data_IF_256489825271
#
_entry.id   IF_256489825271
#
_cell.length_a   1.000
_cell.length_b   1.000
_cell.length_c   1.000
_cell.angle_alpha   90.00
_cell.angle_beta   90.00
_cell.angle_gamma   90.00
#
_symmetry.space_group_name_H-M   'P 1'
#
loop_
_entity.id
_entity.type
_entity.pdbx_description
1 polymer ?
#
# COMPACT_ATOMS: atom_id res chain seq x y z
N UNK A 1 0.21 -78.27 -82.00
CA UNK A 1 0.21 -77.13 -82.57
C UNK A 1 -0.72 -76.16 -81.79
N UNK A 2 0.41 -74.54 -82.48
CA UNK A 2 0.27 -73.67 -82.09
C UNK A 2 -0.40 -72.30 -80.60
N UNK A 3 0.92 -71.92 -80.35
CA UNK A 3 1.35 -70.59 -80.26
C UNK A 3 -0.07 -69.75 -79.08
N UNK A 4 0.26 -69.24 -77.81
CA UNK A 4 1.21 -68.21 -77.84
C UNK A 4 0.53 -66.66 -77.91
N UNK A 5 1.01 -66.09 -76.45
CA UNK A 5 1.13 -64.70 -76.80
C UNK A 5 1.26 -64.47 -74.90
N UNK A 6 2.09 -63.50 -74.80
CA UNK A 6 2.84 -63.18 -73.67
C UNK A 6 1.60 -62.10 -73.40
N UNK A 7 1.85 -61.33 -72.20
CA UNK A 7 0.84 -60.24 -71.71
C UNK A 7 1.74 -59.60 -70.12
N UNK A 8 2.16 -58.63 -70.44
CA UNK A 8 3.26 -57.38 -70.33
C UNK A 8 2.05 -57.12 -68.99
N UNK A 9 2.08 -57.61 -67.70
CA UNK A 9 1.40 -56.98 -66.61
C UNK A 9 2.38 -55.98 -66.12
N UNK A 10 2.04 -54.37 -66.48
CA UNK A 10 2.62 -53.27 -65.89
C UNK A 10 2.17 -53.35 -64.23
N UNK A 11 3.29 -53.12 -63.40
CA UNK A 11 3.08 -52.46 -62.24
C UNK A 11 3.07 -51.01 -61.79
N UNK A 12 1.87 -50.38 -61.63
CA UNK A 12 1.60 -49.14 -61.15
C UNK A 12 2.02 -48.93 -59.19
N UNK A 13 3.01 -48.59 -58.95
CA UNK A 13 2.90 -48.18 -57.40
C UNK A 13 2.76 -47.03 -57.32
N UNK A 14 1.50 -47.28 -56.67
CA UNK A 14 0.87 -45.90 -55.87
C UNK A 14 1.78 -45.52 -54.92
N UNK A 15 2.32 -44.49 -54.81
CA UNK A 15 3.47 -43.63 -54.03
C UNK A 15 1.99 -42.67 -53.23
N UNK A 16 1.54 -43.70 -52.18
CA UNK A 16 0.96 -42.71 -50.59
C UNK A 16 1.38 -41.71 -50.18
N UNK A 17 1.15 -41.00 -50.59
CA UNK A 17 1.73 -39.76 -49.76
C UNK A 17 0.93 -39.30 -48.40
N UNK A 18 1.50 -39.92 -47.54
CA UNK A 18 1.10 -39.23 -46.47
C UNK A 18 1.55 -38.05 -45.65
N UNK A 19 0.47 -37.31 -46.21
CA UNK A 19 0.49 -35.95 -45.69
C UNK A 19 0.13 -35.76 -43.92
N UNK A 20 1.76 -35.53 -43.23
CA UNK A 20 1.77 -35.52 -41.88
C UNK A 20 0.81 -33.93 -41.80
N UNK A 21 0.20 -33.64 -41.99
CA UNK A 21 -0.68 -32.36 -41.30
C UNK A 21 -0.07 -32.48 -39.95
N UNK A 22 1.09 -31.46 -40.15
CA UNK A 22 1.22 -30.46 -38.75
C UNK A 22 0.49 -29.58 -37.82
N UNK A 23 -0.74 -30.51 -36.75
CA UNK A 23 -1.39 -29.22 -36.53
C UNK A 23 -0.40 -28.90 -35.31
N UNK A 24 -0.39 -27.74 -36.32
CA UNK A 24 0.41 -26.41 -35.31
C UNK A 24 -0.78 -26.49 -34.04
N UNK A 25 -0.84 -26.89 -33.14
CA UNK A 25 -1.61 -26.21 -31.99
C UNK A 25 -1.19 -25.16 -31.47
N UNK A 26 -2.28 -24.01 -32.07
CA UNK A 26 -1.74 -23.18 -31.62
C UNK A 26 -2.91 -23.45 -30.53
N UNK A 27 -1.86 -23.35 -29.33
CA UNK A 27 -1.57 -22.71 -27.87
C UNK A 27 -2.49 -21.56 -27.62
N UNK A 28 -3.82 -21.61 -27.90
CA UNK A 28 -4.88 -20.42 -27.26
C UNK A 28 -3.77 -20.02 -25.76
N UNK A 29 -3.31 -19.19 -26.16
CA UNK A 29 -2.01 -18.47 -24.71
C UNK A 29 -4.26 -18.09 -24.30
N UNK A 30 -4.57 -18.80 -22.83
CA UNK A 30 -5.29 -18.56 -22.12
C UNK A 30 -5.25 -17.20 -22.00
N UNK A 31 -6.69 -16.47 -22.44
CA UNK A 31 -6.48 -14.83 -22.10
C UNK A 31 -6.26 -14.54 -20.56
N UNK A 32 -5.16 -14.16 -20.19
CA UNK A 32 -5.05 -13.50 -18.96
C UNK A 32 -5.44 -12.42 -18.35
N UNK A 33 -6.71 -12.64 -17.06
CA UNK A 33 -6.92 -13.58 -16.49
C UNK A 33 -8.11 -14.40 -16.59
N UNK A 34 -8.14 -15.55 -16.64
CA UNK A 34 -9.13 -17.25 -16.95
C UNK A 34 -9.52 -17.95 -15.69
N UNK A 35 -8.72 -17.52 -14.14
CA UNK A 35 -9.75 -17.62 -13.27
C UNK A 35 -9.21 -16.77 -11.64
N UNK A 36 -9.61 -17.06 -10.87
CA UNK A 36 -9.82 -15.64 -9.72
C UNK A 36 -8.37 -15.39 -9.37
N UNK A 37 -8.10 -14.08 -9.43
CA UNK A 37 -7.15 -13.84 -8.71
C UNK A 37 -7.03 -13.60 -7.11
N UNK A 38 -5.78 -13.42 -6.53
CA UNK A 38 -6.02 -13.21 -4.79
C UNK A 38 -5.11 -11.58 -4.41
N UNK A 39 -6.05 -10.88 -3.57
CA UNK A 39 -5.54 -9.71 -2.91
C UNK A 39 -5.21 -10.04 -2.02
N UNK A 40 -3.51 -10.36 -1.34
CA UNK A 40 -3.20 -10.66 0.08
C UNK A 40 -3.25 -8.65 0.81
N UNK A 41 -3.84 -8.72 1.91
CA UNK A 41 -3.70 -7.70 2.69
C UNK A 41 -3.11 -8.31 4.01
N UNK A 42 -2.28 -7.77 4.46
CA UNK A 42 -0.74 -7.79 5.41
C UNK A 42 -1.15 -7.38 6.66
N UNK A 43 -2.25 -6.70 6.98
CA UNK A 43 -2.70 -6.28 8.11
C UNK A 43 -4.20 -7.12 8.67
N UNK A 44 -4.21 -6.94 9.85
CA UNK A 44 -5.67 -7.81 10.19
C UNK A 44 -6.83 -6.74 9.67
N UNK A 45 -8.07 -7.46 9.29
CA UNK A 45 -9.21 -6.97 8.93
C UNK A 45 -9.55 -5.55 10.12
N UNK A 46 -10.34 -4.26 9.26
CA UNK A 46 -10.66 -3.23 9.94
C UNK A 46 -9.77 -1.51 9.90
N UNK A 47 -8.92 -2.37 9.38
CA UNK A 47 -7.57 -0.50 9.07
C UNK A 47 -7.63 -0.10 7.19
N UNK A 48 -6.49 0.39 7.28
CA UNK A 48 -6.42 1.25 5.87
C UNK A 48 -6.52 0.43 4.84
N UNK A 49 -4.90 -0.89 5.42
CA UNK A 49 -4.90 -1.74 4.14
C UNK A 49 -5.98 -2.97 3.86
N UNK A 50 -7.14 -3.25 4.31
CA UNK A 50 -8.31 -3.95 4.75
C UNK A 50 -9.08 -3.17 3.49
N UNK A 51 -9.64 -2.14 3.83
CA UNK A 51 -10.35 -0.98 3.34
C UNK A 51 -9.62 -1.43 1.81
N UNK A 52 -8.46 -0.86 1.93
CA UNK A 52 -7.69 -0.57 0.36
C UNK A 52 -8.39 -1.96 -0.42
N UNK A 53 -7.66 -2.89 0.45
CA UNK A 53 -7.33 -4.22 -0.07
C UNK A 53 -8.96 -4.63 -1.07
N UNK A 54 -10.42 -4.88 -0.29
CA UNK A 54 -11.63 -4.93 -0.34
C UNK A 54 -12.04 -4.14 -2.01
N UNK A 55 -12.14 -2.56 -1.84
CA UNK A 55 -12.25 -1.78 -2.32
C UNK A 55 -11.76 -1.90 -4.04
N UNK A 56 -10.22 -1.87 -3.84
CA UNK A 56 -9.38 -2.08 -4.75
C UNK A 56 -10.24 -3.93 -5.93
N UNK A 57 -9.67 -4.69 -4.94
CA UNK A 57 -10.47 -5.90 -4.94
C UNK A 57 -11.59 -6.43 -6.16
N UNK A 58 -12.95 -5.23 -5.15
CA UNK A 58 -13.88 -5.39 -5.88
C UNK A 58 -13.87 -4.75 -7.81
N UNK A 59 -13.63 -3.43 -7.38
CA UNK A 59 -13.09 -2.74 -8.93
C UNK A 59 -12.32 -3.11 -9.63
N UNK A 60 -11.08 -3.95 -9.24
CA UNK A 60 -10.49 -4.93 -9.85
C UNK A 60 -11.33 -5.64 -10.75
N UNK A 61 -11.65 -6.88 -9.79
CA UNK A 61 -12.30 -7.80 -10.36
C UNK A 61 -13.15 -7.52 -11.51
N UNK A 62 -14.28 -6.33 -11.53
CA UNK A 62 -15.36 -5.79 -12.21
C UNK A 62 -14.78 -5.27 -13.63
N UNK A 63 -13.47 -4.59 -13.78
CA UNK A 63 -12.70 -4.41 -14.63
C UNK A 63 -11.72 -5.53 -15.37
N UNK A 64 -11.62 -6.48 -14.65
CA UNK A 64 -10.92 -7.63 -15.48
C UNK A 64 -11.68 -8.87 -15.44
N UNK A 65 -13.22 -8.90 -15.26
CA UNK A 65 -13.55 -9.62 -15.70
C UNK A 65 -13.72 -11.10 -14.68
N UNK A 66 -13.24 -11.28 -13.91
CA UNK A 66 -13.10 -12.50 -12.94
C UNK A 66 -12.83 -11.97 -11.20
N UNK A 67 -13.31 -12.83 -10.83
CA UNK A 67 -13.37 -12.53 -9.26
C UNK A 67 -11.63 -12.38 -8.88
N UNK A 68 -11.95 -11.21 -7.78
CA UNK A 68 -10.74 -11.03 -6.94
C UNK A 68 -11.00 -11.71 -5.72
N UNK A 69 -9.87 -12.16 -4.93
CA UNK A 69 -10.31 -12.83 -3.74
C UNK A 69 -9.37 -12.42 -2.61
N UNK A 70 -9.74 -11.40 -1.97
CA UNK A 70 -9.20 -10.85 -0.86
C UNK A 70 -8.37 -11.84 0.30
N UNK A 71 -7.32 -12.15 0.30
CA UNK A 71 -7.00 -12.74 1.59
C UNK A 71 -5.95 -12.11 2.47
N UNK A 72 -6.37 -12.14 3.90
CA UNK A 72 -5.97 -11.34 4.89
C UNK A 72 -4.92 -12.36 5.65
N UNK A 73 -3.65 -11.58 5.69
CA UNK A 73 -2.17 -12.34 6.32
C UNK A 73 -1.52 -11.57 7.14
N UNK A 74 -1.68 -11.69 8.09
CA UNK A 74 -1.14 -10.46 9.58
C UNK A 74 -0.13 -11.48 9.99
N UNK A 75 0.71 -10.43 10.56
CA UNK A 75 1.84 -11.20 11.08
C UNK A 75 3.14 -9.84 10.89
N UNK A 76 3.77 -9.72 12.80
CA UNK A 76 5.06 -9.00 12.23
C UNK A 76 4.57 -7.82 12.10
N UNK A 77 3.84 -6.68 11.73
CA UNK A 77 3.46 -5.62 11.03
C UNK A 77 2.56 -6.18 10.35
N UNK A 78 3.70 -6.28 8.84
CA UNK A 78 3.19 -6.50 7.59
C UNK A 78 4.21 -7.43 7.21
N UNK A 79 5.29 -7.89 7.70
CA UNK A 79 5.85 -8.64 6.77
C UNK A 79 5.44 -10.32 6.57
N UNK A 80 4.84 -10.56 6.88
CA UNK A 80 4.13 -12.18 6.80
C UNK A 80 3.35 -12.41 5.67
N UNK A 81 2.55 -10.83 5.23
CA UNK A 81 1.56 -11.14 4.04
C UNK A 81 2.77 -10.77 2.94
N UNK A 82 3.57 -9.90 3.03
CA UNK A 82 4.31 -8.80 2.38
C UNK A 82 5.44 -10.62 1.80
N UNK A 83 6.04 -10.59 2.38
CA UNK A 83 6.70 -11.91 1.93
C UNK A 83 6.31 -12.75 1.52
N UNK A 84 5.05 -13.42 1.92
CA UNK A 84 4.46 -14.52 0.89
C UNK A 84 4.11 -14.02 -0.25
N UNK A 85 3.75 -13.29 -0.71
CA UNK A 85 3.42 -12.76 -2.31
C UNK A 85 5.06 -12.18 -2.55
N UNK A 86 5.89 -11.51 -1.98
CA UNK A 86 7.38 -12.12 -2.81
C UNK A 86 8.07 -12.93 -3.39
N UNK A 87 7.43 -14.28 -2.68
CA UNK A 87 7.72 -15.88 -2.97
C UNK A 87 6.19 -16.59 -3.62
N UNK A 88 5.47 -15.62 -3.93
CA UNK A 88 4.55 -16.31 -4.55
C UNK A 88 5.09 -16.66 -6.24
N UNK A 89 4.16 -17.54 -6.79
CA UNK A 89 4.48 -17.88 -8.39
C UNK A 89 4.32 -16.45 -9.14
N UNK A 90 5.16 -16.19 -10.08
CA UNK A 90 5.08 -15.12 -10.45
C UNK A 90 4.23 -14.70 -11.96
N UNK A 91 3.00 -15.46 -11.95
CA UNK A 91 2.01 -15.54 -12.58
C UNK A 91 0.69 -14.40 -12.67
N UNK A 92 0.94 -13.30 -12.33
CA UNK A 92 0.05 -12.58 -11.80
C UNK A 92 -1.08 -12.39 -11.05
N UNK A 93 -1.41 -13.38 -10.43
CA UNK A 93 -2.55 -14.18 -9.85
C UNK A 93 -2.83 -13.50 -8.66
N UNK A 94 -1.70 -13.41 -8.00
CA UNK A 94 -1.36 -13.09 -6.66
C UNK A 94 -0.90 -11.89 -6.39
N UNK A 95 -1.49 -10.74 -6.12
CA UNK A 95 -1.13 -9.19 -5.80
C UNK A 95 -1.08 -9.33 -4.38
N UNK A 96 -0.36 -8.01 -3.39
CA UNK A 96 -0.49 -7.98 -2.48
C UNK A 96 -0.82 -6.62 -2.05
N UNK A 97 -1.30 -5.81 -1.15
CA UNK A 97 -1.97 -4.51 -1.15
C UNK A 97 -0.66 -4.05 -0.77
N UNK A 98 0.32 -2.96 -1.24
CA UNK A 98 1.99 -2.20 -0.96
C UNK A 98 1.36 -1.08 -0.42
N UNK A 99 2.20 -0.59 0.88
CA UNK A 99 1.72 0.80 1.09
C UNK A 99 3.26 1.39 1.94
N UNK A 100 3.30 2.73 1.94
CA UNK A 100 4.17 3.28 3.11
C UNK A 100 4.93 2.40 4.03
N UNK A 101 4.12 1.45 4.63
CA UNK A 101 4.55 0.93 6.20
C UNK A 101 5.71 -0.47 5.29
N UNK A 102 4.95 -1.32 4.22
CA UNK A 102 5.44 -2.63 4.13
C UNK A 102 6.90 -2.45 3.10
N UNK A 103 6.39 -1.37 2.18
CA UNK A 103 7.28 -1.32 1.13
C UNK A 103 8.73 -0.16 1.31
N UNK A 104 8.17 0.22 2.17
CA UNK A 104 9.02 2.06 2.41
C UNK A 104 9.71 1.94 3.90
N UNK A 105 8.55 2.29 4.77
CA UNK A 105 9.28 2.29 6.19
C UNK A 105 10.10 0.70 6.67
N UNK A 106 9.76 -0.38 6.31
CA UNK A 106 10.26 -1.72 6.87
C UNK A 106 11.87 -2.14 6.37
N UNK A 107 12.06 -1.08 5.09
CA UNK A 107 13.52 -1.10 4.71
C UNK A 107 14.40 -0.52 6.00
N UNK A 108 13.86 0.79 6.98
CA UNK A 108 14.68 1.31 7.71
C UNK A 108 14.36 0.67 9.18
N UNK A 109 13.10 0.18 9.72
CA UNK A 109 12.60 -0.42 10.51
C UNK A 109 13.35 -1.54 11.00
N UNK A 110 13.73 -2.75 10.09
CA UNK A 110 14.20 -3.79 10.56
C UNK A 110 15.67 -3.91 9.95
N UNK A 111 16.54 -4.78 10.31
CA UNK A 111 17.78 -4.88 10.16
C UNK A 111 17.94 -5.84 9.09
N UNK A 112 16.98 -6.90 8.75
CA UNK A 112 16.79 -7.88 8.21
C UNK A 112 15.26 -8.32 7.68
N UNK A 113 15.20 -7.82 6.78
CA UNK A 113 14.00 -7.78 5.96
C UNK A 113 13.86 -9.18 5.13
N UNK A 114 12.86 -10.25 4.96
CA UNK A 114 12.32 -11.64 4.08
C UNK A 114 12.27 -11.16 3.01
N UNK A 115 12.20 -10.23 2.79
CA UNK A 115 12.25 -9.62 0.90
C UNK A 115 12.64 -8.18 0.54
N UNK A 116 12.95 -8.04 -0.60
CA UNK A 116 13.58 -6.51 -1.07
C UNK A 116 12.62 -6.04 -2.12
N UNK A 117 12.08 -4.98 -1.33
CA UNK A 117 10.84 -4.13 -1.73
C UNK A 117 11.32 -3.24 -3.49
N UNK A 118 12.13 -3.14 -3.89
CA UNK A 118 12.58 -2.88 -5.08
C UNK A 118 12.39 -4.14 -6.32
N UNK A 119 12.99 -4.92 -5.83
CA UNK A 119 13.98 -6.31 -6.04
C UNK A 119 12.85 -7.37 -6.57
N UNK A 120 12.02 -7.81 -5.83
CA UNK A 120 10.62 -8.71 -5.36
C UNK A 120 9.55 -8.13 -5.62
N UNK A 121 9.37 -6.98 -6.12
CA UNK A 121 7.83 -6.69 -6.72
C UNK A 121 7.80 -5.62 -7.85
N UNK A 122 7.19 -5.20 -8.30
CA UNK A 122 6.73 -4.49 -9.75
C UNK A 122 5.50 -4.30 -9.22
N UNK A 123 5.48 -2.58 -9.48
CA UNK A 123 4.14 -1.48 -9.02
C UNK A 123 3.04 -2.19 -10.07
N UNK A 124 1.96 -2.57 -10.00
CA UNK A 124 0.28 -2.36 -10.51
C UNK A 124 -0.48 -1.30 -10.77
N UNK A 125 -0.12 -0.87 -9.82
CA UNK A 125 -0.52 0.77 -9.69
C UNK A 125 -0.71 1.66 -8.28
N UNK A 126 -1.07 2.75 -8.24
CA UNK A 126 -1.61 3.09 -6.51
C UNK A 126 -3.05 3.42 -6.68
N UNK A 127 -3.46 3.70 -5.12
CA UNK A 127 -4.82 3.57 -4.98
C UNK A 127 -5.12 5.06 -4.37
N UNK A 128 -4.68 5.17 -3.43
CA UNK A 128 -5.17 5.91 -2.57
C UNK A 128 -4.11 6.41 -1.76
N UNK A 129 -3.85 7.84 -1.17
CA UNK A 129 -3.23 8.35 -0.14
C UNK A 129 -3.98 8.82 0.86
N UNK A 130 -3.51 9.20 2.34
CA UNK A 130 -4.25 9.43 3.37
C UNK A 130 -2.64 10.17 4.30
N UNK A 131 -3.31 11.35 4.73
CA UNK A 131 -2.45 12.19 5.64
C UNK A 131 -2.66 11.62 6.83
N UNK A 132 -1.72 12.25 7.57
CA UNK A 132 -1.83 11.87 9.16
C UNK A 132 -2.42 13.49 9.76
N UNK A 133 -3.16 13.30 10.93
CA UNK A 133 -4.19 14.09 11.75
C UNK A 133 -2.82 14.31 12.82
N UNK A 134 -2.46 15.00 13.50
CA UNK A 134 -1.82 15.42 14.76
C UNK A 134 -2.99 15.67 15.99
N UNK A 135 -4.01 14.38 16.46
CA UNK A 135 -4.71 14.88 17.09
C UNK A 135 -4.76 15.05 18.53
N UNK A 136 -5.27 16.09 19.66
CA UNK A 136 -4.95 16.16 20.76
C UNK A 136 -6.24 15.73 21.70
N UNK A 137 -5.67 15.51 23.06
CA UNK A 137 -6.88 15.98 23.85
C UNK A 137 -7.61 17.18 24.06
N UNK A 138 -8.86 17.31 24.11
CA UNK A 138 -9.87 18.23 24.76
C UNK A 138 -9.00 19.65 25.33
N UNK A 139 -8.69 19.06 26.73
CA UNK A 139 -7.96 19.82 27.94
C UNK A 139 -6.74 20.69 27.50
N UNK A 140 -6.13 19.67 26.45
CA UNK A 140 -4.39 20.32 26.43
C UNK A 140 -4.39 21.45 26.23
N UNK A 141 -3.70 22.27 27.37
CA UNK A 141 -3.30 23.33 27.40
C UNK A 141 -2.80 24.09 26.25
N UNK A 142 -1.98 23.47 25.25
CA UNK A 142 -1.35 24.45 24.47
C UNK A 142 -2.00 23.82 23.03
N UNK A 143 -2.25 25.08 22.52
CA UNK A 143 -3.48 25.25 21.69
C UNK A 143 -3.06 25.09 20.23
N UNK A 144 -1.38 25.12 19.97
CA UNK A 144 -1.10 24.74 18.33
C UNK A 144 0.20 24.02 18.80
N UNK A 145 0.64 23.50 17.75
CA UNK A 145 1.63 22.89 17.46
C UNK A 145 3.19 23.28 17.85
N UNK A 146 3.14 24.41 17.57
CA UNK A 146 4.44 25.38 18.45
C UNK A 146 4.57 25.66 19.69
N UNK A 147 3.40 25.94 20.57
CA UNK A 147 3.02 25.59 21.55
C UNK A 147 3.47 24.35 22.64
N UNK A 148 3.49 23.15 21.97
CA UNK A 148 3.55 21.78 22.39
C UNK A 148 4.71 21.59 22.22
N UNK A 149 5.96 22.23 21.10
CA UNK A 149 7.10 22.03 20.59
C UNK A 149 7.76 22.70 21.93
N UNK A 150 7.75 24.25 22.57
CA UNK A 150 7.83 24.84 23.74
C UNK A 150 8.34 24.27 24.22
N UNK A 151 6.99 23.50 25.25
CA UNK A 151 6.92 22.95 26.74
C UNK A 151 7.43 21.97 26.10
N UNK A 152 8.01 20.93 25.20
CA UNK A 152 7.91 19.71 25.46
C UNK A 152 9.88 19.89 25.22
N UNK A 153 10.51 21.46 25.10
CA UNK A 153 11.85 21.80 25.01
C UNK A 153 11.96 21.70 26.41
N UNK A 154 11.44 22.47 27.16
CA UNK A 154 11.32 23.46 28.77
C UNK A 154 11.05 21.96 29.46
N UNK A 155 10.25 21.05 29.07
CA UNK A 155 9.81 19.79 29.68
C UNK A 155 9.62 18.63 29.32
N UNK A 156 11.30 18.01 28.99
CA UNK A 156 11.89 16.96 28.58
C UNK A 156 10.86 15.32 28.53
N UNK A 157 10.42 14.86 27.95
CA UNK A 157 9.52 13.50 28.03
C UNK A 157 8.04 13.30 28.56
N UNK A 158 8.16 14.78 29.43
CA UNK A 158 6.36 15.10 29.69
C UNK A 158 5.20 15.23 28.74
N UNK A 159 5.71 15.23 27.28
CA UNK A 159 4.34 15.29 26.42
C UNK A 159 4.48 13.75 26.31
N UNK A 160 3.39 13.49 26.18
CA UNK A 160 2.95 11.76 25.98
C UNK A 160 2.54 11.64 24.40
N UNK A 161 2.66 10.49 23.68
CA UNK A 161 2.02 10.70 22.12
C UNK A 161 1.61 9.06 21.76
N UNK A 162 0.67 9.03 21.95
CA UNK A 162 -0.12 7.82 21.41
C UNK A 162 0.41 6.79 19.57
N UNK A 163 0.70 5.72 19.66
CA UNK A 163 0.55 4.77 18.11
C UNK A 163 0.02 3.61 18.10
N UNK A 164 -0.78 3.54 17.18
CA UNK A 164 -0.99 1.89 17.28
C UNK A 164 0.01 0.74 16.96
N UNK A 165 1.01 1.03 17.71
CA UNK A 165 2.07 -0.11 18.15
C UNK A 165 4.00 0.41 17.60
N UNK A 166 4.46 -0.05 18.34
CA UNK A 166 6.13 0.37 17.39
C UNK A 166 6.28 0.02 16.53
N UNK A 167 7.17 0.65 15.56
CA UNK A 167 7.19 0.13 14.16
C UNK A 167 5.48 0.63 12.83
N UNK A 168 4.67 1.25 13.64
CA UNK A 168 3.36 1.64 13.26
C UNK A 168 3.86 3.08 12.43
N UNK A 169 3.10 3.78 10.75
CA UNK A 169 2.83 5.03 10.98
C UNK A 169 2.81 6.03 11.81
N UNK A 170 1.91 5.72 12.58
CA UNK A 170 1.72 6.93 13.46
C UNK A 170 2.97 6.75 14.49
N UNK A 171 3.42 5.70 14.84
CA UNK A 171 4.52 5.90 15.71
C UNK A 171 5.97 6.80 15.07
N UNK A 172 6.14 6.42 13.64
CA UNK A 172 7.47 6.90 12.74
C UNK A 172 6.63 8.65 12.78
N UNK A 173 5.62 8.68 12.53
CA UNK A 173 5.37 10.22 11.78
C UNK A 173 5.81 10.88 13.22
N UNK A 174 5.17 10.67 14.62
CA UNK A 174 5.29 11.28 15.74
C UNK A 174 6.72 11.37 15.91
N UNK A 175 7.53 10.09 16.01
CA UNK A 175 9.14 10.25 16.47
C UNK A 175 9.89 10.90 15.48
N UNK A 176 9.62 11.12 14.02
CA UNK A 176 10.30 11.62 13.27
C UNK A 176 10.26 12.93 13.61
N UNK A 177 8.53 13.81 13.35
CA UNK A 177 8.29 15.18 13.82
C UNK A 177 8.99 15.57 14.97
N UNK A 178 9.10 14.91 16.45
CA UNK A 178 9.52 15.04 17.74
C UNK A 178 11.35 15.09 17.22
N UNK A 179 11.65 13.99 16.31
CA UNK A 179 13.30 14.98 16.25
C UNK A 179 13.53 16.19 15.69
N UNK A 180 13.19 16.51 14.34
CA UNK A 180 12.96 17.38 13.67
C UNK A 180 12.93 18.60 14.40
N UNK A 181 11.56 18.38 15.17
CA UNK A 181 11.68 19.98 16.50
C UNK A 181 12.58 19.82 17.24
N UNK A 182 13.26 18.86 17.38
CA UNK A 182 14.12 18.67 18.46
C UNK A 182 13.86 19.01 19.99
N UNK A 183 12.88 17.85 19.71
CA UNK A 183 12.19 18.00 21.40
C UNK A 183 12.01 16.14 22.05
N UNK A 184 12.13 16.14 23.28
CA UNK A 184 12.10 14.52 23.65
C UNK A 184 10.76 14.21 24.24
N UNK A 185 10.24 13.32 23.42
CA UNK A 185 8.51 13.01 24.10
C UNK A 185 8.50 11.33 24.23
N UNK A 186 7.77 11.37 25.05
CA UNK A 186 7.80 9.77 25.47
C UNK A 186 5.90 8.93 24.68
N UNK A 187 7.01 7.75 24.10
CA UNK A 187 6.17 6.95 23.48
C UNK A 187 5.01 5.89 24.36
N UNK A 188 3.76 5.67 23.86
CA UNK A 188 2.60 5.04 24.59
C UNK A 188 2.34 4.49 22.93
N UNK A 189 2.41 3.14 22.97
CA UNK A 189 2.01 2.39 22.33
C UNK A 189 0.99 1.21 22.58
N UNK A 190 -0.54 1.37 21.70
CA UNK A 190 -1.14 0.63 21.66
C UNK A 190 -1.53 -0.40 20.94
N UNK A 191 -2.64 -1.53 21.17
CA UNK A 191 -2.67 -2.49 19.89
C UNK A 191 -4.19 -2.22 19.06
N UNK A 192 -3.56 -1.39 18.32
CA UNK A 192 -4.62 -0.17 17.12
C UNK A 192 -4.59 1.32 18.06
N UNK A 193 -5.39 2.33 16.56
CA UNK A 193 -5.91 3.20 16.90
C UNK A 193 -7.41 3.60 18.22
N UNK A 194 -7.79 2.68 17.96
CA UNK A 194 -9.45 2.58 19.02
C UNK A 194 -8.93 2.39 20.24
N UNK A 195 -7.94 1.54 20.76
CA UNK A 195 -6.99 1.58 22.29
C UNK A 195 -7.00 2.96 22.69
N UNK A 196 -5.95 3.51 21.35
CA UNK A 196 -5.10 4.80 21.87
C UNK A 196 -6.33 6.27 21.92
N UNK A 197 -7.47 6.26 21.58
CA UNK A 197 -8.26 7.21 21.25
C UNK A 197 -9.18 6.87 22.72
N UNK A 198 -9.41 5.73 23.47
CA UNK A 198 -9.71 6.07 24.88
C UNK A 198 -8.83 6.59 26.11
N UNK A 199 -7.50 6.37 25.74
CA UNK A 199 -6.81 7.10 26.53
C UNK A 199 -6.63 8.63 26.18
N UNK A 200 -6.56 9.06 24.92
CA UNK A 200 -6.51 10.51 24.34
C UNK A 200 -7.76 11.22 24.94
N UNK A 201 -8.68 10.60 24.84
CA UNK A 201 -10.24 11.14 25.34
C UNK A 201 -10.85 11.03 26.87
N UNK A 202 -9.85 9.92 27.19
CA UNK A 202 -9.48 9.91 29.27
C UNK A 202 -8.54 10.85 29.56
N UNK A 203 -7.81 11.96 28.60
CA UNK A 203 -6.90 12.77 28.99
C UNK A 203 -5.21 11.99 29.76
N UNK A 204 -5.53 10.86 29.47
CA UNK A 204 -4.14 10.04 29.80
C UNK A 204 -2.91 10.55 28.76
N UNK A 205 -3.07 10.57 27.77
CA UNK A 205 -2.42 10.85 26.76
C UNK A 205 -2.53 11.80 26.10
N UNK A 206 -1.45 12.68 25.36
CA UNK A 206 -1.85 14.17 25.30
C UNK A 206 -2.00 14.19 23.36
N UNK A 207 -1.12 13.30 22.88
CA UNK A 207 -0.93 13.40 21.52
C UNK A 207 -1.02 12.43 20.22
N UNK A 208 -2.00 11.97 19.49
CA UNK A 208 -1.69 11.13 18.42
C UNK A 208 -2.16 11.53 17.13
N UNK A 209 -0.78 11.25 16.14
CA UNK A 209 -0.85 11.36 15.11
C UNK A 209 -1.17 10.13 13.97
N UNK A 210 -2.52 10.28 14.05
CA UNK A 210 -3.19 8.73 13.36
C UNK A 210 -3.53 9.46 11.73
N UNK A 211 -3.50 8.49 11.35
CA UNK A 211 -4.55 8.44 9.85
C UNK A 211 -5.93 9.72 9.80
N UNK A 212 -5.86 10.42 8.89
CA UNK A 212 -7.03 11.18 8.36
C UNK A 212 -8.27 10.43 8.77
N UNK A 213 -8.18 9.20 8.21
CA UNK A 213 -9.52 8.44 7.72
C UNK A 213 -9.49 7.78 9.38
N UNK A 214 -9.03 7.47 10.21
CA UNK A 214 -9.26 7.18 11.93
C UNK A 214 -9.75 8.32 12.36
N UNK A 215 -9.56 9.42 12.46
CA UNK A 215 -9.70 10.20 13.27
C UNK A 215 -10.19 11.58 13.03
N UNK A 216 -11.07 11.55 11.21
CA UNK A 216 -11.96 12.30 10.99
C UNK A 216 -13.79 11.93 11.85
N UNK A 217 -14.03 10.96 12.00
CA UNK A 217 -15.15 10.91 12.92
C UNK A 217 -15.07 11.41 14.28
N UNK A 218 -13.99 10.87 14.81
CA UNK A 218 -13.71 11.68 16.26
C UNK A 218 -13.58 13.54 16.28
N UNK A 219 -12.98 14.42 15.16
CA UNK A 219 -12.97 15.08 15.06
C UNK A 219 -14.33 15.95 14.51
N UNK A 220 -15.06 15.43 13.67
CA UNK A 220 -16.31 15.65 13.08
C UNK A 220 -17.29 16.04 14.29
N UNK A 221 -17.34 14.94 15.23
CA UNK A 221 -17.94 14.97 16.41
C UNK A 221 -17.14 16.12 17.37
N UNK A 222 -16.26 16.76 17.47
CA UNK A 222 -15.59 17.31 18.13
C UNK A 222 -15.02 17.28 19.74
N UNK A 223 -14.57 15.77 19.77
CA UNK A 223 -14.22 14.80 21.01
C UNK A 223 -12.63 15.30 21.01
N UNK A 224 -11.76 15.33 19.55
CA UNK A 224 -10.42 16.08 19.59
C UNK A 224 -10.34 17.14 19.38
N UNK A 225 -8.54 17.78 19.44
CA UNK A 225 -8.79 18.81 18.80
C UNK A 225 -7.76 18.38 17.79
N UNK A 226 -7.62 19.21 16.44
CA UNK A 226 -6.55 18.62 15.81
C UNK A 226 -5.20 20.29 15.86
N UNK A 227 -4.21 19.91 15.44
CA UNK A 227 -2.75 20.78 16.02
C UNK A 227 -2.43 21.33 14.63
N UNK A 228 -2.52 19.91 13.48
CA UNK A 228 -1.87 20.19 12.10
C UNK A 228 -1.96 18.64 11.19
N UNK A 229 -1.73 18.99 9.96
CA UNK A 229 -2.01 17.72 9.49
C UNK A 229 -0.66 17.28 8.66
N UNK A 230 -0.14 16.18 8.25
CA UNK A 230 1.00 15.89 7.49
C UNK A 230 1.31 16.21 6.38
N UNK A 231 0.19 16.73 5.44
CA UNK A 231 0.47 16.46 3.74
C UNK A 231 1.19 17.97 3.55
N UNK A 232 1.28 17.76 2.35
CA UNK A 232 2.32 18.88 2.12
C UNK A 232 1.63 20.17 1.76
N UNK A 233 -0.09 20.35 1.24
CA UNK A 233 -0.70 21.22 1.99
C UNK A 233 -2.29 20.79 2.21
N UNK A 234 -2.62 21.68 3.49
CA UNK A 234 -3.92 21.19 3.90
C UNK A 234 -4.76 20.32 3.84
N UNK A 235 -5.59 19.39 4.26
CA UNK A 235 -6.12 18.36 4.02
C UNK A 235 -7.93 18.77 3.52
N UNK A 236 -8.07 18.35 2.53
CA UNK A 236 -9.45 18.94 1.86
C UNK A 236 -10.79 18.94 2.89
N UNK A 237 -10.88 17.52 3.88
CA UNK A 237 -11.67 17.78 4.63
C UNK A 237 -11.43 18.10 6.09
N UNK A 238 -10.10 19.31 6.18
CA UNK A 238 -9.57 20.32 7.48
C UNK A 238 -9.03 21.55 6.94
N UNK A 239 -9.68 22.10 6.11
CA UNK A 239 -9.09 23.06 5.24
C UNK A 239 -8.83 24.31 6.24
N UNK A 240 -9.18 24.14 7.48
CA UNK A 240 -9.05 25.19 8.89
C UNK A 240 -7.60 24.50 9.76
N UNK A 241 -7.01 23.45 9.41
CA UNK A 241 -6.19 22.94 9.93
C UNK A 241 -4.87 23.29 9.55
N UNK A 242 -3.93 23.92 9.80
CA UNK A 242 -2.32 24.61 9.07
C UNK A 242 -1.48 22.55 8.95
N UNK A 243 -0.84 22.27 7.83
CA UNK A 243 0.10 21.65 7.75
C UNK A 243 1.22 21.76 8.63
N UNK A 244 2.11 20.62 9.01
CA UNK A 244 3.39 20.77 10.02
C UNK A 244 4.46 21.65 9.05
N UNK A 245 4.35 21.59 7.85
CA UNK A 245 5.53 22.61 7.20
C UNK A 245 4.57 24.52 7.33
N UNK A 246 3.73 24.31 7.53
CA UNK A 246 2.86 25.82 7.83
C UNK A 246 3.45 26.27 9.67
N UNK A 247 3.27 25.16 10.36
CA UNK A 247 3.27 24.94 11.53
C UNK A 247 4.64 25.31 12.28
N UNK A 248 5.74 25.16 11.08
CA UNK A 248 7.16 25.70 11.09
C UNK A 248 8.17 24.50 11.25
N UNK A 249 7.72 23.33 10.88
CA UNK A 249 8.42 21.72 10.87
C UNK A 249 9.88 21.94 9.83
N UNK A 250 9.98 22.82 8.88
CA UNK A 250 10.70 22.64 8.12
C UNK A 250 9.52 21.52 6.91
N UNK A 251 10.63 20.55 6.15
CA UNK A 251 9.93 20.27 5.01
C UNK A 251 9.29 18.36 5.41
N UNK A 252 8.70 18.87 6.73
CA UNK A 252 8.29 17.76 6.89
C UNK A 252 7.01 17.10 6.62
N UNK A 253 6.73 16.10 5.58
CA UNK A 253 5.74 15.72 5.41
C UNK A 253 5.74 14.25 5.45
N UNK A 254 4.33 13.95 5.65
CA UNK A 254 4.32 11.92 5.57
C UNK A 254 2.53 11.77 5.03
N UNK A 255 2.42 10.88 3.88
CA UNK A 255 1.43 10.63 3.65
C UNK A 255 1.19 9.32 3.81
N UNK A 256 0.47 8.43 4.09
CA UNK A 256 0.47 6.91 4.16
C UNK A 256 0.16 6.45 2.88
N UNK A 257 0.74 5.61 1.65
CA UNK A 257 -0.25 5.49 0.12
C UNK A 257 -0.45 3.99 0.43
N UNK A 258 -1.46 3.45 -0.71
CA UNK A 258 -1.67 2.07 -0.95
C UNK A 258 -1.65 1.87 -2.06
N UNK A 259 -1.19 1.35 -2.77
CA UNK A 259 -1.46 -0.03 -4.27
C UNK A 259 -0.95 -1.07 -4.17
N UNK A 260 -1.45 -1.62 -5.82
CA UNK A 260 -1.05 -2.80 -5.87
C UNK A 260 0.10 -3.50 -6.53
N UNK A 261 0.62 -4.34 -5.72
CA UNK A 261 1.79 -4.86 -6.43
C UNK A 261 1.32 -6.86 -6.45
N UNK A 262 2.66 -6.61 -7.69
CA UNK A 262 2.94 -8.44 -8.00
C UNK A 262 4.53 -8.84 -7.74
N UNK A 263 4.67 -10.26 -7.77
CA UNK A 263 6.22 -10.19 -7.65
C UNK A 263 6.67 -10.13 -8.90
N UNK A 264 8.00 -9.41 -8.66
CA UNK A 264 8.79 -8.31 -9.95
C UNK A 264 8.66 -9.39 -11.45
N UNK A 265 8.85 -11.04 -11.08
CA UNK A 265 8.82 -11.57 -12.31
C UNK A 265 7.45 -11.79 -12.65
N UNK A 266 7.01 -11.01 -12.79
CA UNK A 266 5.32 -11.39 -13.37
C UNK A 266 5.48 -11.09 -14.80
N UNK A 267 5.00 -11.98 -15.99
CA UNK A 267 5.04 -12.17 -16.96
C UNK A 267 4.47 -10.65 -17.56
N UNK A 268 4.97 -9.87 -18.84
CA UNK A 268 4.76 -8.17 -19.04
C UNK A 268 3.23 -8.39 -19.38
N UNK A 269 2.63 -9.28 -20.48
CA UNK A 269 1.48 -9.48 -20.82
C UNK A 269 0.77 -9.06 -19.83
N UNK A 270 0.47 -10.04 -18.17
CA UNK A 270 -0.21 -10.25 -17.12
C UNK A 270 0.16 -9.19 -16.87
N UNK A 271 1.25 -8.33 -16.47
CA UNK A 271 1.59 -7.11 -15.68
C UNK A 271 0.54 -6.14 -16.49
N UNK A 272 0.64 -6.06 -17.28
CA UNK A 272 0.36 -4.92 -18.32
C UNK A 272 -1.29 -4.90 -18.53
N UNK A 273 -1.88 -5.74 -18.06
CA UNK A 273 -3.33 -6.55 -18.13
C UNK A 273 -3.78 -6.17 -16.68
N UNK A 274 -2.90 -6.01 -15.76
CA UNK A 274 -3.40 -5.59 -14.51
C UNK A 274 -2.74 -4.13 -14.21
N UNK A 275 -2.18 -3.58 -14.80
CA UNK A 275 -1.76 -2.16 -14.92
C UNK A 275 -2.79 -1.39 -15.43
N UNK A 276 -3.56 -1.74 -16.64
CA UNK A 276 -4.42 -0.98 -17.91
C UNK A 276 -5.82 -1.22 -16.65
N UNK A 277 -5.79 -2.19 -16.05
CA UNK A 277 -7.50 -2.51 -15.13
C UNK A 277 -6.81 -1.68 -13.80
N UNK A 278 -5.68 -1.21 -13.65
CA UNK A 278 -5.75 -0.31 -12.02
C UNK A 278 -5.70 0.72 -12.83
N UNK A 279 -5.23 1.01 -13.89
CA UNK A 279 -5.27 2.67 -14.37
C UNK A 279 -7.19 3.14 -14.22
N UNK A 280 -7.95 2.15 -14.82
CA UNK A 280 -9.06 2.22 -15.23
C UNK A 280 -9.81 2.18 -13.78
N UNK A 281 -9.82 1.62 -12.61
CA UNK A 281 -10.35 1.54 -11.40
C UNK A 281 -10.16 3.03 -10.64
N UNK A 282 -8.80 3.73 -10.97
CA UNK A 282 -8.46 4.68 -10.12
C UNK A 282 -9.18 6.27 -10.70
N UNK A 283 -9.70 6.12 -12.16
CA UNK A 283 -10.45 6.79 -12.81
C UNK A 283 -11.99 6.68 -12.53
N UNK A 284 -12.22 5.70 -11.70
CA UNK A 284 -14.34 4.98 -11.43
C UNK A 284 -14.74 6.17 -10.45
N UNK A 285 -15.53 7.13 -10.79
CA UNK A 285 -16.09 7.86 -9.38
C UNK A 285 -16.65 6.96 -8.24
N UNK A 286 -16.91 5.87 -8.27
CA UNK A 286 -17.32 4.96 -6.93
C UNK A 286 -16.24 4.84 -6.55
N UNK A 287 -15.13 4.30 -7.23
CA UNK A 287 -13.68 4.23 -6.47
C UNK A 287 -13.30 5.32 -5.44
N UNK A 288 -13.35 6.63 -6.10
CA UNK A 288 -12.83 7.78 -5.32
C UNK A 288 -13.52 7.97 -3.96
N UNK A 289 -15.24 7.73 -4.24
CA UNK A 289 -16.18 8.37 -3.56
C UNK A 289 -16.03 7.38 -2.39
N UNK A 290 -15.70 6.07 -2.07
CA UNK A 290 -15.50 5.71 -1.06
C UNK A 290 -14.19 5.87 -0.02
N UNK A 291 -13.30 6.65 -0.53
CA UNK A 291 -12.24 6.69 -0.09
C UNK A 291 -11.72 8.31 0.58
N UNK A 292 -12.76 8.81 -0.56
CA UNK A 292 -12.97 10.74 0.15
C UNK A 292 -14.09 10.86 1.20
N UNK A 293 -14.99 9.73 1.13
CA UNK A 293 -15.92 9.88 2.64
C UNK A 293 -14.80 9.60 3.71
N UNK A 294 -13.72 8.83 3.43
CA UNK A 294 -12.94 8.58 4.67
C UNK A 294 -11.25 9.24 4.99
N UNK A 295 -11.59 10.63 3.96
CA UNK A 295 -10.28 11.46 3.58
C UNK A 295 -9.38 10.86 2.61
N UNK A 296 -9.65 9.99 2.48
CA UNK A 296 -8.51 9.49 1.00
C UNK A 296 -8.63 10.48 -0.14
N UNK A 297 -6.95 10.29 -0.55
CA UNK A 297 -6.94 11.35 -1.69
C UNK A 297 -6.73 9.81 -2.99
N UNK A 298 -7.53 9.72 -4.13
CA UNK A 298 -7.33 8.77 -5.40
C UNK A 298 -5.75 9.54 -5.92
N UNK A 299 -5.40 8.61 -5.96
CA UNK A 299 -4.03 8.46 -6.24
C UNK A 299 -3.93 7.95 -7.87
N UNK A 300 -3.99 8.82 -8.94
CA UNK A 300 -3.98 8.85 -10.51
C UNK A 300 -2.62 8.42 -10.86
N UNK A 301 -1.99 7.54 -10.85
CA UNK A 301 -0.40 8.09 -10.92
C UNK A 301 -0.73 6.68 -12.12
N UNK A 302 0.45 7.09 -13.46
CA UNK A 302 1.00 6.23 -13.87
C UNK A 302 1.75 5.02 -13.13
N UNK A 303 1.92 3.87 -13.52
CA UNK A 303 3.03 3.20 -13.13
C UNK A 303 4.47 3.25 -12.84
N UNK A 304 5.05 4.41 -13.75
CA UNK A 304 6.22 4.79 -13.97
C UNK A 304 6.47 5.83 -13.27
N UNK A 305 5.42 6.88 -12.60
CA UNK A 305 5.14 7.32 -11.68
C UNK A 305 5.39 7.14 -10.11
N UNK A 306 4.70 5.98 -10.27
CA UNK A 306 4.14 5.27 -9.14
C UNK A 306 5.77 4.30 -8.39
N UNK A 307 6.81 3.99 -9.87
CA UNK A 307 7.98 3.75 -9.32
C UNK A 307 8.76 4.47 -9.16
N UNK A 308 8.34 5.84 -9.65
CA UNK A 308 9.56 6.72 -9.16
C UNK A 308 9.15 7.39 -7.57
N UNK A 309 7.68 7.32 -7.27
CA UNK A 309 7.63 7.99 -5.62
C UNK A 309 8.17 6.80 -5.03
N UNK A 310 7.41 5.55 -5.26
CA UNK A 310 8.28 4.55 -3.74
C UNK A 310 9.83 4.39 -3.67
N UNK A 311 10.52 5.00 -5.19
CA UNK A 311 12.18 4.73 -4.97
C UNK A 311 12.24 6.14 -4.33
N UNK A 312 11.81 7.05 -4.23
CA UNK A 312 12.07 8.74 -3.67
C UNK A 312 11.70 8.31 -2.07
N UNK A 313 10.69 8.23 -1.73
CA UNK A 313 9.95 7.79 -0.62
C UNK A 313 11.29 6.85 0.59
N UNK A 314 11.18 5.78 -0.25
CA UNK A 314 12.39 4.65 0.06
C UNK A 314 13.69 4.95 0.29
N UNK A 315 14.23 6.09 -0.51
CA UNK A 315 15.82 6.90 0.30
C UNK A 315 15.58 8.11 1.17
N UNK A 316 14.60 8.81 1.17
CA UNK A 316 13.91 9.60 2.09
C UNK A 316 13.78 9.32 3.30
N UNK A 317 12.69 7.88 3.55
CA UNK A 317 12.32 7.12 5.06
C UNK A 317 13.95 6.78 5.49
N UNK A 318 14.55 6.04 4.58
CA UNK A 318 15.60 5.13 5.09
C UNK A 318 16.28 6.46 5.72
N UNK A 319 16.54 7.01 5.26
CA UNK A 319 17.67 8.78 5.77
C UNK A 319 17.14 9.13 7.27
N UNK A 320 15.76 9.36 7.05
CA UNK A 320 15.05 9.77 8.36
C UNK A 320 14.52 9.25 9.42
N UNK A 321 14.39 7.89 9.40
CA UNK A 321 14.44 6.84 10.24
C UNK A 321 15.74 6.83 11.04
N UNK A 322 17.03 6.67 10.63
CA UNK A 322 18.17 6.62 10.55
C UNK A 322 18.44 7.72 11.38
N UNK A 323 18.68 8.81 11.01
CA UNK A 323 18.83 10.25 11.77
C UNK A 323 18.24 10.22 13.27
N UNK A 324 16.73 9.67 12.96
CA UNK A 324 15.63 10.10 14.30
C UNK A 324 15.79 8.79 15.36
N UNK A 325 16.58 7.66 15.00
CA UNK A 325 17.57 6.45 15.35
C UNK A 325 15.95 5.43 15.77
N UNK A 326 15.45 5.63 14.83
CA UNK A 326 13.83 5.01 15.04
C UNK A 326 13.81 3.74 14.19
N UNK A 327 13.71 2.22 15.44
CA UNK A 327 13.56 1.02 14.85
C UNK A 327 12.39 0.25 15.52
N UNK A 328 12.16 -0.61 15.16
CA UNK A 328 10.88 -1.42 15.40
C UNK A 328 11.17 -2.31 16.14
N UNK A 329 12.28 -2.64 16.91
CA UNK A 329 13.15 -3.28 17.86
C UNK A 329 12.53 -2.18 19.68
#
# INVERSE_FOLDING_TARGET
MKRGITAVAALLAGTVLIGGGARVDLAHAQAFPDRALKMVVPQPPGGGFDLVGRVTADKLGQVLGQTVIVETRSGTGTLVGTDSVAKAAPDGYTMVVGGLPNIVLNVGLYPKLPYDPIKDFAVVGMAVSYGYALATRKDLPQPDFKSIVAFAKENPEKVTYASGGRGTGQHIAMAVAAHLAGTKMTHVPYRGAQAAYQDILGGRVDLFFDNVSTALPLIDDGRVNVLAVSTPKRHPRLPNVPTLIEAGLGDFEMETWFGVFVPAATPAPALEKLRAGMAQVVQRQDFAAVFEKTGGIPMKLSAAEAEVLVKREMTRWTKLLKDASVSAE
#
